data_IF_526235603571
#
_entry.id   IF_526235603571
#
_cell.length_a   1.000
_cell.length_b   1.000
_cell.length_c   1.000
_cell.angle_alpha   90.00
_cell.angle_beta   90.00
_cell.angle_gamma   90.00
#
_symmetry.space_group_name_H-M   'P 1'
#
loop_
_entity.id
_entity.type
_entity.pdbx_description
1 polymer ?
#
# COMPACT_ATOMS: atom_id res chain seq x y z
N UNK A 1 41.01 4.73 -16.49
CA UNK A 1 39.39 4.63 -17.40
C UNK A 1 39.85 3.45 -18.19
N UNK A 2 38.72 2.53 -18.33
CA UNK A 2 39.15 1.70 -19.56
C UNK A 2 37.97 2.33 -20.80
N UNK A 3 38.46 2.40 -21.67
CA UNK A 3 38.12 3.12 -23.14
C UNK A 3 35.99 1.81 -23.13
N UNK A 4 35.16 2.90 -22.86
CA UNK A 4 33.97 2.45 -23.06
C UNK A 4 33.64 1.90 -24.82
N UNK A 5 34.71 2.36 -25.42
CA UNK A 5 34.68 1.31 -26.78
C UNK A 5 35.11 0.11 -27.06
N UNK A 6 35.85 -0.52 -26.34
CA UNK A 6 36.54 -1.30 -26.17
C UNK A 6 35.24 -2.70 -25.95
N UNK A 7 35.19 -3.90 -26.98
CA UNK A 7 34.22 -5.04 -26.74
C UNK A 7 35.00 -5.77 -25.32
N UNK A 8 33.95 -6.37 -24.91
CA UNK A 8 34.07 -7.31 -23.57
C UNK A 8 34.61 -8.16 -24.32
N UNK A 9 35.26 -8.63 -23.49
CA UNK A 9 36.06 -10.36 -23.57
C UNK A 9 35.58 -11.05 -22.86
N UNK A 10 35.62 -12.23 -22.68
CA UNK A 10 34.98 -13.68 -22.26
C UNK A 10 34.07 -13.98 -22.86
N UNK A 11 33.09 -13.89 -23.69
CA UNK A 11 32.04 -13.98 -24.26
C UNK A 11 31.87 -15.16 -24.46
N UNK A 12 31.67 -16.65 -24.67
CA UNK A 12 31.84 -17.66 -25.71
C UNK A 12 30.41 -18.15 -27.33
N UNK A 13 31.56 -18.33 -28.06
CA UNK A 13 31.19 -18.46 -29.11
C UNK A 13 29.12 -18.62 -29.42
N UNK A 14 28.72 -18.45 -30.23
CA UNK A 14 27.30 -19.62 -30.15
C UNK A 14 27.15 -19.83 -31.65
N UNK A 15 26.92 -20.91 -31.78
CA UNK A 15 26.47 -21.60 -33.20
C UNK A 15 27.67 -21.08 -34.00
N UNK A 16 28.88 -21.26 -33.40
CA UNK A 16 30.32 -21.09 -33.73
C UNK A 16 30.44 -19.54 -34.83
N UNK A 17 29.43 -18.67 -34.07
CA UNK A 17 29.49 -17.29 -34.28
C UNK A 17 30.21 -16.16 -33.07
N UNK A 18 31.34 -15.86 -33.16
CA UNK A 18 32.12 -14.81 -32.40
C UNK A 18 31.28 -13.37 -31.76
N UNK A 19 30.76 -13.79 -30.40
CA UNK A 19 30.36 -12.91 -30.04
C UNK A 19 30.79 -11.38 -29.42
N UNK A 20 30.91 -10.45 -29.78
CA UNK A 20 30.72 -8.75 -30.02
C UNK A 20 30.09 -7.79 -29.07
N UNK A 21 30.48 -7.72 -27.83
CA UNK A 21 29.49 -6.86 -26.98
C UNK A 21 30.93 -5.72 -26.68
N UNK A 22 30.26 -4.23 -26.59
CA UNK A 22 30.63 -2.70 -26.76
C UNK A 22 29.38 -1.83 -25.62
N UNK A 23 29.63 -0.81 -24.93
CA UNK A 23 28.93 -0.02 -24.20
C UNK A 23 28.94 1.23 -25.30
N UNK A 24 28.34 1.32 -26.34
CA UNK A 24 27.99 1.93 -27.86
C UNK A 24 26.60 1.99 -28.45
N UNK A 25 25.41 1.22 -27.34
CA UNK A 25 24.45 1.29 -27.26
C UNK A 25 22.97 2.48 -27.42
N UNK A 26 24.20 3.89 -26.96
CA UNK A 26 23.68 4.40 -26.98
C UNK A 26 22.79 4.97 -25.77
N UNK A 27 21.78 6.01 -25.62
CA UNK A 27 20.61 6.06 -24.89
C UNK A 27 19.74 4.99 -24.47
N UNK A 28 19.73 4.02 -23.35
CA UNK A 28 19.25 2.98 -23.57
C UNK A 28 18.71 3.23 -21.88
N UNK A 29 17.88 2.27 -21.43
CA UNK A 29 16.75 1.94 -20.46
C UNK A 29 16.09 0.69 -20.39
N UNK A 30 16.25 -0.27 -18.87
CA UNK A 30 15.17 -1.23 -18.98
C UNK A 30 14.04 -1.09 -18.51
N UNK A 31 13.69 0.63 -18.22
CA UNK A 31 12.54 1.18 -17.39
C UNK A 31 11.47 2.01 -18.60
N UNK A 32 11.26 1.39 -19.70
CA UNK A 32 10.61 1.62 -20.56
C UNK A 32 9.17 2.07 -20.33
N UNK A 33 8.83 1.16 -19.33
CA UNK A 33 7.07 1.48 -19.15
C UNK A 33 6.94 2.53 -17.48
N UNK A 34 8.13 3.23 -17.32
CA UNK A 34 8.31 4.27 -16.03
C UNK A 34 7.36 5.50 -16.69
N UNK A 35 7.30 6.29 -18.15
CA UNK A 35 6.64 6.33 -18.67
C UNK A 35 5.23 6.69 -18.20
N UNK A 36 4.29 5.56 -18.32
CA UNK A 36 3.58 5.05 -17.71
C UNK A 36 2.86 5.82 -16.50
N UNK A 37 3.93 5.53 -15.25
CA UNK A 37 3.90 5.87 -13.89
C UNK A 37 4.14 7.51 -14.02
N UNK A 38 4.49 7.76 -14.65
CA UNK A 38 4.46 9.64 -15.30
C UNK A 38 3.52 9.98 -15.51
N UNK A 39 2.35 9.16 -16.44
CA UNK A 39 1.21 9.98 -16.88
C UNK A 39 0.27 9.41 -15.57
N UNK A 40 0.35 8.72 -14.68
CA UNK A 40 -0.28 8.25 -13.56
C UNK A 40 0.13 9.49 -12.41
N UNK A 41 1.25 10.09 -12.28
CA UNK A 41 1.91 10.69 -11.41
C UNK A 41 1.16 11.68 -11.62
N UNK A 42 1.06 12.43 -13.52
CA UNK A 42 0.89 13.82 -13.41
C UNK A 42 -0.77 14.08 -13.16
N UNK A 43 -1.72 12.58 -13.17
CA UNK A 43 -2.87 12.99 -12.42
C UNK A 43 -3.24 12.68 -11.42
N UNK A 44 -2.64 12.25 -10.46
CA UNK A 44 -2.77 11.78 -9.04
C UNK A 44 -1.94 12.99 -8.02
N UNK A 45 -0.84 13.53 -8.96
CA UNK A 45 -0.09 14.36 -8.19
C UNK A 45 0.40 14.27 -7.15
N UNK A 46 1.36 13.14 -6.41
CA UNK A 46 0.97 12.87 -5.33
C UNK A 46 2.25 13.24 -4.84
N UNK A 47 3.07 14.00 -5.50
CA UNK A 47 4.70 14.05 -5.00
C UNK A 47 4.45 15.88 -4.89
N UNK A 48 3.64 16.67 -6.00
CA UNK A 48 3.29 17.93 -5.08
C UNK A 48 2.42 18.10 -3.85
N UNK A 49 1.38 17.05 -3.49
CA UNK A 49 0.86 16.66 -2.22
C UNK A 49 1.84 16.99 -1.22
N UNK A 50 2.80 15.63 -1.23
CA UNK A 50 3.66 15.59 -0.21
C UNK A 50 4.56 16.65 0.18
N UNK A 51 5.27 17.00 -0.97
CA UNK A 51 5.75 18.03 -1.20
C UNK A 51 5.00 19.52 -0.45
N UNK A 52 4.13 20.24 -0.65
CA UNK A 52 3.27 21.11 -0.28
C UNK A 52 3.29 21.12 1.59
N UNK A 53 3.58 19.51 2.01
CA UNK A 53 3.84 19.93 3.27
C UNK A 53 4.88 19.67 4.22
N UNK A 54 5.79 20.35 3.46
CA UNK A 54 7.24 20.71 4.00
C UNK A 54 7.34 21.83 3.82
N UNK A 55 7.84 22.33 4.54
CA UNK A 55 8.46 23.67 4.57
C UNK A 55 9.83 23.88 3.98
N UNK A 56 10.22 24.39 2.93
CA UNK A 56 11.61 24.04 2.09
C UNK A 56 12.86 25.33 3.03
N UNK A 57 13.58 25.09 3.83
CA UNK A 57 14.75 25.80 4.05
C UNK A 57 15.51 26.25 3.54
N UNK A 58 15.69 25.69 2.75
CA UNK A 58 16.82 26.29 1.60
C UNK A 58 16.91 26.95 0.61
N UNK A 59 17.48 28.08 0.27
CA UNK A 59 17.90 29.46 -0.05
C UNK A 59 17.16 28.94 -1.44
N UNK A 60 16.03 29.38 -2.36
CA UNK A 60 15.66 29.34 -3.92
C UNK A 60 16.11 29.30 -4.91
N UNK A 61 17.36 30.17 -5.03
CA UNK A 61 18.21 30.70 -6.26
C UNK A 61 19.44 29.57 -5.58
N UNK A 62 19.45 28.68 -4.99
CA UNK A 62 20.57 27.73 -5.04
C UNK A 62 19.90 26.10 -5.28
N UNK A 63 18.54 26.23 -5.44
CA UNK A 63 17.76 24.99 -5.03
C UNK A 63 17.95 24.45 -6.78
N UNK A 64 18.65 23.04 -6.73
CA UNK A 64 18.70 22.22 -8.40
C UNK A 64 17.51 21.45 -8.31
N UNK A 65 17.16 21.30 -7.80
CA UNK A 65 15.77 20.25 -7.55
C UNK A 65 15.04 20.50 -6.59
N UNK A 66 13.34 20.58 -6.94
CA UNK A 66 12.28 21.48 -6.41
C UNK A 66 11.97 19.93 -5.29
N UNK A 67 11.38 20.28 -4.30
CA UNK A 67 10.74 18.99 -3.21
C UNK A 67 10.22 18.24 -3.85
N UNK A 68 9.38 18.66 -4.95
CA UNK A 68 8.41 17.74 -5.29
C UNK A 68 9.21 16.90 -6.15
N UNK A 69 10.17 17.52 -7.06
CA UNK A 69 10.93 16.47 -7.95
C UNK A 69 11.47 15.42 -7.38
N UNK A 70 12.40 16.13 -6.52
CA UNK A 70 13.02 14.30 -5.58
C UNK A 70 11.90 13.67 -5.16
N UNK A 71 10.74 14.25 -4.38
CA UNK A 71 9.62 13.16 -3.82
C UNK A 71 9.29 12.27 -5.26
N UNK A 72 8.80 12.96 -6.48
CA UNK A 72 8.53 11.95 -7.47
C UNK A 72 9.46 11.16 -7.96
N UNK A 73 11.08 11.42 -8.44
CA UNK A 73 12.13 10.42 -8.49
C UNK A 73 11.93 9.12 -7.45
N UNK A 74 11.99 9.40 -5.89
CA UNK A 74 12.04 8.34 -5.39
C UNK A 74 10.68 7.58 -5.41
N UNK A 75 9.45 7.89 -5.19
CA UNK A 75 8.02 7.43 -6.17
C UNK A 75 8.26 6.73 -6.72
N UNK A 76 8.85 7.11 -8.14
CA UNK A 76 9.37 6.43 -9.46
C UNK A 76 9.94 4.75 -9.36
N UNK A 77 11.42 5.40 -8.71
CA UNK A 77 12.30 4.42 -8.05
C UNK A 77 11.87 3.46 -7.68
N UNK A 78 11.31 3.29 -6.44
CA UNK A 78 10.19 2.89 -5.73
C UNK A 78 9.38 1.80 -6.38
N UNK A 79 8.35 2.59 -7.41
CA UNK A 79 7.56 1.55 -7.91
C UNK A 79 8.13 0.99 -9.11
N UNK A 80 9.27 0.86 -9.71
CA UNK A 80 9.94 0.44 -10.61
C UNK A 80 11.38 -0.68 -10.00
N UNK A 81 11.02 -0.71 -8.53
CA UNK A 81 11.44 -1.78 -8.33
C UNK A 81 12.91 -1.49 -7.53
N UNK A 82 13.63 -0.05 -6.96
CA UNK A 82 14.35 0.63 -6.63
C UNK A 82 14.34 1.08 -5.16
N UNK A 83 14.16 0.35 -4.28
CA UNK A 83 13.45 0.63 -3.16
C UNK A 83 14.79 1.02 -2.33
N UNK A 84 15.83 1.09 -2.79
CA UNK A 84 17.40 1.80 -1.97
C UNK A 84 17.35 3.37 -2.20
N UNK A 85 17.77 3.91 -1.92
CA UNK A 85 17.85 5.59 -1.74
C UNK A 85 19.65 5.41 -2.38
N UNK A 86 19.79 4.69 -2.76
CA UNK A 86 21.81 4.69 -2.95
C UNK A 86 21.41 4.54 -4.60
N UNK A 87 20.30 3.70 -5.36
CA UNK A 87 20.03 3.14 -6.32
C UNK A 87 19.61 4.72 -7.16
N UNK A 88 19.49 5.72 -6.90
CA UNK A 88 19.69 6.92 -6.95
C UNK A 88 20.76 7.32 -7.79
N UNK A 89 22.16 6.91 -7.67
CA UNK A 89 23.40 7.47 -8.46
C UNK A 89 23.41 6.60 -9.83
N UNK A 90 23.23 5.81 -9.40
CA UNK A 90 23.03 4.62 -10.94
C UNK A 90 21.67 5.52 -12.09
N UNK A 91 20.78 5.62 -11.21
CA UNK A 91 19.52 5.93 -11.86
C UNK A 91 19.22 7.47 -12.09
N UNK A 92 19.93 8.55 -11.90
CA UNK A 92 20.15 9.94 -11.93
C UNK A 92 20.67 10.53 -13.81
N UNK A 93 21.34 9.49 -14.17
CA UNK A 93 21.30 9.82 -15.83
C UNK A 93 20.36 8.68 -16.26
N UNK A 94 19.80 8.11 -15.82
CA UNK A 94 18.74 7.25 -17.41
C UNK A 94 17.97 7.80 -17.84
N UNK A 95 18.01 8.02 -18.86
CA UNK A 95 17.01 8.89 -19.76
C UNK A 95 15.37 8.94 -19.97
N UNK A 96 15.14 7.83 -18.89
CA UNK A 96 13.49 7.44 -18.88
C UNK A 96 13.12 7.84 -17.68
N UNK A 97 13.88 8.09 -16.78
CA UNK A 97 13.95 8.57 -15.70
C UNK A 97 13.79 10.30 -15.76
N UNK A 98 15.26 10.05 -16.29
CA UNK A 98 14.97 12.18 -16.57
C UNK A 98 13.48 12.30 -17.61
N UNK A 99 12.85 11.94 -18.07
CA UNK A 99 12.09 12.09 -18.94
C UNK A 99 10.68 11.97 -18.36
N UNK A 100 11.11 11.21 -17.09
CA UNK A 100 9.65 11.37 -16.00
C UNK A 100 9.42 12.21 -15.39
N UNK A 101 10.60 12.90 -15.34
CA UNK A 101 10.62 14.05 -14.70
C UNK A 101 10.34 15.41 -15.39
N UNK A 102 10.16 15.53 -16.59
CA UNK A 102 9.63 16.27 -17.79
C UNK A 102 11.36 17.40 -18.11
N UNK A 103 12.18 16.37 -18.17
CA UNK A 103 13.16 16.70 -18.63
C UNK A 103 13.93 16.03 -19.99
N UNK A 104 14.58 16.53 -20.64
CA UNK A 104 15.55 16.03 -21.72
C UNK A 104 16.25 14.94 -21.46
N UNK A 105 16.09 13.93 -22.21
CA UNK A 105 17.72 13.18 -21.74
C UNK A 105 18.92 13.82 -21.59
N UNK A 106 19.23 14.75 -22.47
CA UNK A 106 20.30 15.67 -22.89
C UNK A 106 20.48 16.44 -21.44
N UNK A 107 19.57 16.39 -21.02
CA UNK A 107 19.21 17.47 -19.43
C UNK A 107 20.31 16.75 -18.72
N UNK A 108 20.53 18.08 -17.60
CA UNK A 108 20.95 17.42 -16.37
C UNK A 108 20.76 16.41 -15.59
N UNK A 109 21.69 16.36 -14.75
CA UNK A 109 21.20 14.17 -14.31
C UNK A 109 20.27 15.09 -12.61
N UNK A 110 19.60 14.01 -12.61
CA UNK A 110 18.43 14.02 -11.20
C UNK A 110 19.41 14.34 -10.01
N UNK A 111 18.64 14.32 -8.85
CA UNK A 111 19.35 14.58 -7.46
C UNK A 111 20.23 13.35 -8.01
N UNK A 112 20.97 13.33 -6.44
CA UNK A 112 21.63 12.33 -5.86
C UNK A 112 21.06 11.53 -4.72
N UNK A 113 22.00 10.58 -4.66
CA UNK A 113 21.56 9.20 -3.08
C UNK A 113 21.38 10.85 -2.03
N UNK A 114 22.70 11.31 -1.92
CA UNK A 114 22.76 12.21 -0.29
C UNK A 114 21.76 12.93 -0.17
N UNK A 115 20.78 13.39 -1.89
CA UNK A 115 19.89 14.80 -1.84
C UNK A 115 18.78 14.00 -1.35
N UNK A 116 18.52 12.74 -1.80
CA UNK A 116 17.33 11.98 -1.00
C UNK A 116 17.26 11.87 0.28
N UNK A 117 18.78 11.70 1.02
CA UNK A 117 18.63 11.16 2.42
C UNK A 117 18.77 12.50 3.07
N UNK A 118 18.73 13.59 2.44
CA UNK A 118 18.31 15.05 3.12
C UNK A 118 17.53 14.86 2.84
N UNK A 119 16.41 15.31 1.91
CA UNK A 119 14.79 15.31 2.15
C UNK A 119 14.03 13.85 2.57
N UNK A 120 14.81 12.81 3.17
CA UNK A 120 13.97 11.67 4.07
C UNK A 120 14.02 12.50 5.82
N UNK A 121 14.80 13.01 5.76
CA UNK A 121 15.27 13.17 7.18
C UNK A 121 15.40 14.95 7.47
N UNK A 122 14.15 15.32 6.61
CA UNK A 122 13.92 16.94 6.54
C UNK A 122 12.34 17.14 7.30
N UNK A 123 11.55 16.43 6.93
CA UNK A 123 10.19 16.54 7.29
C UNK A 123 10.13 16.56 9.04
N UNK A 124 9.85 17.44 9.28
CA UNK A 124 9.29 17.62 10.93
C UNK A 124 7.75 17.15 11.57
N UNK A 125 7.27 16.56 12.50
CA UNK A 125 6.05 16.04 13.28
C UNK A 125 5.24 16.88 12.44
N UNK A 126 4.90 18.32 12.50
CA UNK A 126 3.62 18.62 11.87
C UNK A 126 3.66 18.39 10.63
N UNK A 127 4.73 18.46 9.68
CA UNK A 127 4.83 18.31 8.35
C UNK A 127 3.99 16.51 7.93
N UNK A 128 4.62 15.82 8.86
CA UNK A 128 4.28 14.24 8.85
C UNK A 128 2.73 14.56 8.94
N UNK A 129 1.77 15.26 9.84
CA UNK A 129 0.81 14.90 10.41
C UNK A 129 0.01 15.81 8.74
N UNK A 130 0.70 16.84 8.28
CA UNK A 130 0.01 17.29 7.41
C UNK A 130 0.01 16.36 6.21
N UNK A 131 1.17 15.24 5.74
CA UNK A 131 1.23 14.27 4.99
C UNK A 131 0.45 13.21 5.04
N UNK A 132 0.10 12.64 6.46
CA UNK A 132 -1.18 11.90 6.58
C UNK A 132 -2.61 12.69 6.26
N UNK A 133 -3.13 13.51 6.53
CA UNK A 133 -3.88 14.32 6.29
C UNK A 133 -3.92 14.53 4.17
N UNK A 134 -2.97 14.83 3.77
CA UNK A 134 -2.86 14.71 2.33
C UNK A 134 -3.37 13.67 1.15
N UNK A 135 -2.69 12.28 1.99
CA UNK A 135 -2.63 11.27 1.94
C UNK A 135 -4.31 10.95 2.02
N UNK A 136 -5.04 11.00 2.75
CA UNK A 136 -6.83 10.71 3.36
C UNK A 136 -7.77 12.14 2.29
N UNK A 137 -6.77 13.00 1.80
CA UNK A 137 -7.70 13.83 0.67
C UNK A 137 -7.22 13.14 -0.29
N UNK A 138 -6.29 13.24 -1.06
CA UNK A 138 -5.71 12.11 -2.29
C UNK A 138 -6.93 10.77 -2.32
N UNK A 139 -6.97 10.36 -1.15
CA UNK A 139 -7.95 9.20 -1.05
C UNK A 139 -9.67 9.50 -1.48
N UNK A 140 -10.07 10.71 -0.78
CA UNK A 140 -11.28 10.95 -0.80
C UNK A 140 -11.44 11.68 -2.59
N UNK A 141 -10.03 12.28 -3.04
CA UNK A 141 -10.18 12.62 -4.48
C UNK A 141 -10.36 11.28 -5.66
N UNK A 142 -9.49 10.22 -5.11
CA UNK A 142 -10.13 9.05 -5.90
C UNK A 142 -11.36 8.99 -6.52
N UNK A 143 -12.25 9.38 -5.98
CA UNK A 143 -13.54 8.68 -6.11
C UNK A 143 -14.47 9.74 -7.01
N UNK A 144 -15.40 9.34 -8.13
CA UNK A 144 -15.81 10.15 -9.25
C UNK A 144 -16.84 10.81 -8.57
N UNK A 145 -17.82 10.42 -7.58
CA UNK A 145 -18.36 10.84 -6.67
C UNK A 145 -18.26 10.49 -5.14
N UNK A 146 -18.87 11.16 -4.53
CA UNK A 146 -19.01 11.26 -2.92
C UNK A 146 -19.83 9.85 -2.80
N UNK A 147 -19.07 8.94 -2.04
CA UNK A 147 -19.51 7.88 -1.75
C UNK A 147 -20.85 8.02 -0.60
N UNK A 148 -21.46 7.32 -0.98
CA UNK A 148 -22.99 7.23 0.65
C UNK A 148 -22.11 6.70 0.93
N UNK A 149 -21.64 5.00 0.99
CA UNK A 149 -21.34 4.07 2.60
C UNK A 149 -19.77 4.02 2.03
N UNK A 150 -18.94 3.75 3.01
CA UNK A 150 -17.25 3.69 2.85
C UNK A 150 -17.23 2.46 4.14
N UNK A 151 -16.01 1.63 3.69
CA UNK A 151 -15.44 0.40 4.68
C UNK A 151 -14.28 1.29 4.86
N UNK A 152 -13.70 1.37 5.79
CA UNK A 152 -12.03 1.28 6.47
C UNK A 152 -11.23 0.03 7.25
N UNK A 153 -10.83 -0.74 6.09
CA UNK A 153 -9.79 -1.78 6.71
C UNK A 153 -8.80 -1.49 7.61
N UNK A 154 -8.71 -1.41 9.17
CA UNK A 154 -7.44 -1.02 9.72
C UNK A 154 -6.83 -2.07 10.04
N UNK A 155 -5.21 -2.23 9.90
CA UNK A 155 -4.62 -3.29 10.32
C UNK A 155 -3.17 -2.78 10.87
N UNK A 156 -1.99 -3.95 11.36
CA UNK A 156 -1.16 -3.14 11.56
C UNK A 156 -0.17 -4.39 10.57
N UNK A 157 0.95 -4.22 10.90
CA UNK A 157 2.25 -5.47 10.22
C UNK A 157 3.60 -5.19 10.67
N UNK A 158 3.94 -6.06 11.22
CA UNK A 158 5.30 -6.29 11.93
C UNK A 158 6.42 -5.88 10.68
N UNK A 159 7.23 -4.75 10.92
CA UNK A 159 8.29 -4.38 10.41
C UNK A 159 9.72 -4.42 11.07
N UNK A 160 10.82 -6.04 10.64
CA UNK A 160 11.95 -6.01 11.56
C UNK A 160 12.84 -5.27 11.13
N UNK A 161 13.92 -4.91 12.14
CA UNK A 161 15.04 -3.13 11.97
C UNK A 161 15.89 -4.61 12.35
N UNK A 162 17.19 -3.84 12.22
CA UNK A 162 18.50 -4.36 12.23
C UNK A 162 19.51 -3.79 13.06
N UNK A 163 19.44 -2.62 13.32
CA UNK A 163 20.02 -1.53 13.65
C UNK A 163 19.39 -0.03 15.26
N UNK A 164 20.39 0.66 15.06
CA UNK A 164 19.70 1.75 16.40
C UNK A 164 18.65 2.48 16.36
N UNK A 165 17.58 1.78 15.26
CA UNK A 165 16.35 2.58 14.98
C UNK A 165 15.99 3.50 16.06
N UNK A 166 15.21 4.95 15.97
CA UNK A 166 14.62 5.54 17.45
C UNK A 166 13.02 5.15 17.62
N UNK A 167 12.56 4.28 18.35
CA UNK A 167 11.17 4.20 18.55
C UNK A 167 11.30 2.46 18.10
N UNK A 168 12.22 1.82 17.96
CA UNK A 168 12.36 0.21 17.72
C UNK A 168 11.84 -0.55 19.11
N UNK A 169 11.28 -1.33 18.90
CA UNK A 169 11.00 -2.27 20.10
C UNK A 169 11.27 -3.62 19.89
N UNK A 170 11.09 -4.45 20.72
CA UNK A 170 11.45 -5.83 20.69
C UNK A 170 9.89 -6.79 21.08
N UNK A 171 9.66 -7.47 20.12
CA UNK A 171 8.59 -7.97 20.02
C UNK A 171 8.68 -9.62 20.32
N UNK A 172 8.11 -9.98 21.97
CA UNK A 172 8.45 -11.17 21.68
C UNK A 172 7.94 -12.02 21.08
N UNK A 173 6.25 -12.02 20.17
CA UNK A 173 5.32 -12.90 19.30
C UNK A 173 6.64 -13.18 17.83
N UNK A 174 7.43 -12.45 17.48
CA UNK A 174 8.38 -12.24 16.10
C UNK A 174 10.02 -12.51 16.41
N UNK A 175 10.22 -12.58 18.12
CA UNK A 175 11.90 -12.52 18.37
C UNK A 175 12.70 -11.74 17.64
N UNK A 176 12.30 -10.42 17.33
CA UNK A 176 12.78 -9.15 16.44
C UNK A 176 12.36 -8.17 17.37
N UNK A 177 13.39 -7.35 17.07
CA UNK A 177 13.15 -6.13 17.10
C UNK A 177 12.89 -4.88 16.20
N UNK A 178 11.58 -4.42 16.37
CA UNK A 178 11.15 -4.04 14.76
C UNK A 178 10.32 -2.97 15.16
N UNK A 179 9.22 -2.44 14.25
CA UNK A 179 7.81 -1.48 13.93
C UNK A 179 6.74 -2.84 13.96
N UNK A 180 5.65 -1.70 14.59
CA UNK A 180 4.40 -2.29 14.10
C UNK A 180 3.26 -1.00 13.54
N UNK A 181 3.51 -0.44 12.43
CA UNK A 181 2.87 0.58 12.01
C UNK A 181 1.43 0.30 11.85
N UNK A 182 0.60 0.66 12.07
CA UNK A 182 -1.11 0.83 11.36
C UNK A 182 -1.22 1.11 10.28
N UNK A 183 -1.57 0.81 9.38
CA UNK A 183 -2.34 0.92 8.44
C UNK A 183 -3.73 0.78 8.13
N UNK A 184 -4.32 1.93 7.29
CA UNK A 184 -5.65 1.59 6.68
C UNK A 184 -5.58 2.28 4.99
N UNK A 185 -6.33 0.70 4.76
CA UNK A 185 -7.11 1.06 3.57
C UNK A 185 -8.36 0.70 3.09
N UNK A 186 -9.16 1.21 2.00
CA UNK A 186 -10.54 0.73 1.72
C UNK A 186 -10.29 0.19 1.32
N UNK A 187 -12.26 -0.65 1.41
CA UNK A 187 -12.47 -1.92 1.20
C UNK A 187 -12.47 -2.37 -0.21
N UNK A 188 -11.50 -1.30 -1.25
CA UNK A 188 -11.67 -1.91 -2.45
C UNK A 188 -10.18 -1.39 -2.79
N UNK A 189 -9.37 -1.62 -1.95
CA UNK A 189 -7.57 -1.36 -1.74
C UNK A 189 -7.08 -0.06 -2.05
N UNK A 190 -7.65 1.09 -1.91
CA UNK A 190 -7.28 2.53 -2.00
C UNK A 190 -6.15 2.39 -0.21
N UNK A 191 -5.23 2.90 -0.78
CA UNK A 191 -4.19 3.24 0.40
C UNK A 191 -4.82 4.87 1.15
N UNK A 192 -4.87 4.70 2.45
CA UNK A 192 -6.03 6.05 2.70
C UNK A 192 -4.75 6.18 3.82
N UNK A 193 -3.61 6.01 4.98
CA UNK A 193 -2.83 6.37 5.66
C UNK A 193 -2.12 5.29 6.55
N UNK A 194 -0.82 5.21 6.66
CA UNK A 194 -0.11 4.82 7.45
C UNK A 194 0.27 5.33 9.31
N UNK A 195 0.66 4.81 9.74
CA UNK A 195 1.31 5.40 11.54
C UNK A 195 2.31 4.92 11.64
N UNK A 196 3.75 5.14 11.76
CA UNK A 196 4.62 4.55 12.18
C UNK A 196 4.85 4.25 14.10
N UNK A 197 4.70 2.58 14.57
CA UNK A 197 4.40 2.75 15.92
C UNK A 197 5.87 1.65 16.22
N UNK A 198 5.84 1.88 17.73
CA UNK A 198 6.98 0.66 18.15
C UNK A 198 6.34 -0.49 17.83
N UNK A 199 6.67 -1.84 18.08
CA UNK A 199 6.62 -3.11 18.09
C UNK A 199 5.90 -3.72 19.18
N UNK A 200 4.67 -3.18 19.49
CA UNK A 200 3.43 -3.36 20.15
C UNK A 200 2.59 -3.49 19.99
N UNK A 201 1.60 -4.49 20.40
CA UNK A 201 0.33 -4.03 20.42
C UNK A 201 -0.50 -2.68 20.13
N UNK A 202 -1.14 -2.28 19.24
CA UNK A 202 -1.82 -0.35 19.74
C UNK A 202 -2.82 -1.02 21.17
N UNK A 203 -2.76 0.43 21.77
CA UNK A 203 -3.21 0.79 22.77
C UNK A 203 -4.50 0.98 22.18
N UNK A 204 -5.87 0.94 23.01
CA UNK A 204 -7.47 2.04 22.18
C UNK A 204 -7.19 3.50 22.08
N UNK A 205 -6.36 3.73 23.13
CA UNK A 205 -6.00 5.40 23.13
C UNK A 205 -5.40 5.98 21.57
N UNK A 206 -4.42 4.85 21.77
CA UNK A 206 -3.82 5.02 20.12
C UNK A 206 -4.56 5.62 18.65
N UNK A 207 -5.26 3.87 19.00
CA UNK A 207 -6.07 3.86 17.74
C UNK A 207 -7.56 4.63 17.93
N UNK A 208 -7.92 5.47 18.54
CA UNK A 208 -8.83 6.53 18.80
C UNK A 208 -8.12 7.87 18.05
N UNK A 209 -7.25 7.89 18.83
CA UNK A 209 -6.42 9.17 18.18
C UNK A 209 -5.89 9.29 16.67
N UNK A 210 -5.66 7.98 16.15
CA UNK A 210 -5.47 7.74 14.80
C UNK A 210 -7.17 8.02 14.12
N UNK A 211 -7.85 7.31 14.45
CA UNK A 211 -9.23 7.21 14.03
C UNK A 211 -10.30 8.66 13.81
N UNK A 212 -9.92 9.76 14.96
CA UNK A 212 -10.02 11.03 15.21
C UNK A 212 -9.44 11.91 13.76
N UNK A 213 -8.64 11.65 13.82
CA UNK A 213 -7.62 12.27 12.54
C UNK A 213 -8.03 11.87 11.22
N UNK A 214 -8.02 11.05 11.26
CA UNK A 214 -8.79 10.43 9.94
C UNK A 214 -10.32 11.04 9.82
N UNK A 215 -10.86 10.80 10.94
CA UNK A 215 -12.31 10.77 10.20
C UNK A 215 -12.36 12.34 10.30
N UNK A 216 -11.68 13.41 11.03
CA UNK A 216 -11.40 14.69 10.62
C UNK A 216 -11.38 15.32 8.89
N UNK A 217 -10.33 13.81 8.48
CA UNK A 217 -10.19 14.46 7.20
C UNK A 217 -11.10 13.89 6.38
N UNK A 218 -11.83 12.96 6.85
CA UNK A 218 -12.93 12.94 5.73
C UNK A 218 -13.92 13.37 5.93
N UNK A 219 -14.45 13.79 7.05
CA UNK A 219 -15.77 14.68 7.23
C UNK A 219 -15.51 16.00 6.45
N UNK A 220 -14.28 16.47 6.65
CA UNK A 220 -14.01 17.79 5.60
C UNK A 220 -14.21 17.43 4.43
N UNK A 221 -13.86 16.42 3.75
CA UNK A 221 -13.96 16.66 2.09
C UNK A 221 -15.78 15.60 2.03
N UNK A 222 -16.45 15.01 3.24
CA UNK A 222 -17.56 13.84 2.73
C UNK A 222 -18.11 14.21 4.35
N UNK A 223 -19.03 15.31 4.84
CA UNK A 223 -19.80 15.16 5.60
C UNK A 223 -20.52 14.32 5.97
N UNK A 224 -21.29 13.18 5.07
CA UNK A 224 -22.06 12.77 4.73
C UNK A 224 -22.41 11.15 4.88
N UNK A 225 -20.52 11.15 4.58
CA UNK A 225 -20.85 9.59 4.23
C UNK A 225 -20.96 8.54 5.48
N UNK A 226 -21.86 7.39 4.98
CA UNK A 226 -21.58 6.64 6.30
C UNK A 226 -20.09 5.67 6.44
N UNK A 227 -19.67 5.44 7.77
CA UNK A 227 -18.41 5.02 7.48
C UNK A 227 -18.39 3.30 8.35
N UNK A 228 -18.05 3.22 7.90
CA UNK A 228 -17.71 0.97 9.04
C UNK A 228 -16.29 0.84 9.07
N UNK A 229 -15.44 1.07 9.87
CA UNK A 229 -14.62 0.70 10.69
C UNK A 229 -14.68 -1.57 10.53
N UNK A 230 -13.48 -1.83 9.83
CA UNK A 230 -13.72 -3.06 10.17
C UNK A 230 -12.07 -3.35 10.59
N UNK A 231 -12.28 -4.15 11.15
CA UNK A 231 -10.38 -4.78 11.56
C UNK A 231 -10.45 -6.26 12.28
N UNK A 232 -9.10 -6.64 12.56
CA UNK A 232 -9.29 -7.92 13.73
C UNK A 232 -9.47 -7.79 15.28
N UNK A 233 -8.84 -8.34 16.25
CA UNK A 233 -9.35 -8.42 17.27
C UNK A 233 -8.59 -7.54 18.46
N UNK A 234 -7.96 -7.32 17.27
CA UNK A 234 -6.57 -6.10 18.56
C UNK A 234 -7.45 -4.97 18.13
N UNK A 235 -8.06 -4.55 17.16
CA UNK A 235 -8.90 -3.34 17.54
C UNK A 235 -10.26 -3.15 18.40
N UNK A 236 -11.17 -4.23 19.04
CA UNK A 236 -12.11 -4.22 19.51
C UNK A 236 -11.66 -4.36 21.23
N UNK A 237 -11.63 -2.94 21.15
CA UNK A 237 -11.80 -2.57 22.61
C UNK A 237 -12.56 -1.60 22.83
N UNK A 238 -12.79 -0.94 24.62
CA UNK A 238 -13.77 0.02 24.92
C UNK A 238 -13.71 1.01 24.45
N UNK A 239 -12.49 1.36 24.18
CA UNK A 239 -12.26 3.20 23.78
C UNK A 239 -12.61 3.46 22.28
N UNK A 240 -12.36 1.88 21.36
CA UNK A 240 -12.84 2.11 19.52
C UNK A 240 -14.03 1.97 19.45
N UNK A 241 -14.85 1.13 20.63
CA UNK A 241 -16.11 0.73 20.56
C UNK A 241 -17.02 2.13 20.67
N UNK A 242 -16.75 2.73 21.96
CA UNK A 242 -17.43 3.67 22.55
C UNK A 242 -17.18 5.06 21.43
N UNK A 243 -15.65 5.06 21.20
CA UNK A 243 -15.73 6.17 20.18
C UNK A 243 -16.32 5.88 18.64
N UNK A 244 -16.57 4.82 17.98
CA UNK A 244 -17.05 4.65 17.16
C UNK A 244 -18.57 5.20 17.12
N UNK A 245 -19.61 4.73 18.41
CA UNK A 245 -20.72 5.06 18.58
C UNK A 245 -21.04 6.41 19.04
N UNK A 246 -19.92 6.91 19.20
CA UNK A 246 -20.12 8.67 19.33
C UNK A 246 -19.99 9.57 18.51
N UNK A 247 -19.53 8.80 17.19
CA UNK A 247 -19.05 9.40 16.18
C UNK A 247 -20.39 8.89 14.94
N UNK A 248 -20.89 8.04 15.43
CA UNK A 248 -22.10 7.48 14.42
C UNK A 248 -20.78 6.45 13.11
N UNK A 249 -20.07 5.51 13.90
CA UNK A 249 -19.35 5.10 12.83
C UNK A 249 -19.84 3.47 13.34
N UNK A 250 -20.40 3.15 11.95
CA UNK A 250 -20.71 1.65 11.90
C UNK A 250 -19.08 0.62 12.21
N UNK A 251 -19.08 -0.78 12.80
CA UNK A 251 -18.48 -1.41 12.99
C UNK A 251 -18.64 -2.96 12.54
N UNK A 252 -17.16 -3.74 12.48
CA UNK A 252 -17.42 -5.03 12.01
C UNK A 252 -16.11 -5.65 12.27
N UNK A 253 -15.71 -5.70 13.83
CA UNK A 253 -14.71 -6.26 14.58
C UNK A 253 -14.43 -7.70 14.50
N UNK A 254 -13.57 -8.28 14.56
CA UNK A 254 -12.82 -9.18 15.42
C UNK A 254 -12.72 -9.46 16.63
N UNK A 255 -13.23 -10.54 17.46
CA UNK A 255 -13.25 -10.38 18.85
C UNK A 255 -12.64 -11.95 19.09
N UNK A 256 -11.75 -12.30 20.18
CA UNK A 256 -10.43 -12.70 20.71
C UNK A 256 -12.10 -13.81 21.74
N UNK A 257 -11.90 -15.03 21.41
CA UNK A 257 -12.38 -15.89 22.49
C UNK A 257 -12.42 -15.88 23.53
N UNK A 258 -13.35 -15.63 24.61
CA UNK A 258 -13.44 -15.67 25.78
C UNK A 258 -14.20 -16.80 26.02
N UNK A 259 -13.97 -17.53 27.76
CA UNK A 259 -15.06 -18.16 28.20
C UNK A 259 -16.18 -17.80 28.07
N UNK A 260 -16.55 -16.43 28.04
CA UNK A 260 -18.05 -16.25 28.65
C UNK A 260 -18.56 -16.24 26.91
N UNK A 261 -17.91 -15.93 25.87
CA UNK A 261 -18.62 -16.20 24.51
C UNK A 261 -18.68 -17.30 24.51
N UNK A 262 -17.65 -18.13 24.64
CA UNK A 262 -17.82 -20.02 23.96
C UNK A 262 -18.95 -20.45 25.01
N UNK A 263 -19.29 -20.21 25.68
CA UNK A 263 -20.56 -20.68 26.91
C UNK A 263 -21.96 -20.67 25.90
N UNK A 264 -21.75 -19.36 24.97
CA UNK A 264 -23.11 -19.22 23.83
C UNK A 264 -22.88 -20.33 22.82
N UNK A 265 -21.98 -21.37 22.51
CA UNK A 265 -21.57 -21.50 21.31
C UNK A 265 -21.48 -23.66 21.30
N UNK A 266 -21.62 -24.07 22.16
CA UNK A 266 -21.54 -25.35 22.54
C UNK A 266 -22.47 -26.36 22.02
N UNK A 267 -24.06 -25.76 21.72
CA UNK A 267 -25.15 -26.75 21.38
C UNK A 267 -24.97 -26.29 19.56
N UNK A 268 -24.02 -25.13 19.54
CA UNK A 268 -23.82 -24.62 17.83
C UNK A 268 -22.90 -26.00 17.15
N UNK A 269 -21.76 -25.86 18.14
CA UNK A 269 -20.46 -26.92 17.41
C UNK A 269 -21.16 -28.10 17.96
N UNK A 270 -21.77 -28.84 18.33
CA UNK A 270 -22.60 -29.90 18.61
C UNK A 270 -23.15 -29.98 17.11
N UNK A 271 -23.88 -29.46 16.87
CA UNK A 271 -25.31 -29.00 15.43
C UNK A 271 -24.16 -29.55 14.16
N UNK A 272 -23.39 -28.45 14.54
CA UNK A 272 -21.73 -28.57 13.24
C UNK A 272 -21.47 -29.80 13.29
N UNK A 273 -20.75 -30.68 14.31
CA UNK A 273 -20.21 -31.38 14.36
C UNK A 273 -21.08 -32.68 13.54
N UNK A 274 -22.26 -32.78 14.17
CA UNK A 274 -23.30 -33.90 13.21
C UNK A 274 -23.57 -33.44 12.04
N UNK A 275 -23.40 -32.18 11.41
CA UNK A 275 -23.71 -32.01 9.98
C UNK A 275 -22.61 -32.05 9.40
N UNK A 276 -21.44 -32.03 9.69
CA UNK A 276 -20.08 -32.56 9.09
C UNK A 276 -20.02 -33.79 9.55
N UNK A 277 -20.20 -34.68 10.37
CA UNK A 277 -20.39 -36.39 9.86
C UNK A 277 -21.18 -36.67 9.01
N UNK A 278 -22.46 -36.20 9.03
CA UNK A 278 -23.75 -36.74 8.36
C UNK A 278 -22.99 -36.49 6.83
N UNK A 279 -22.41 -35.82 6.33
CA UNK A 279 -22.11 -34.96 4.69
C UNK A 279 -20.64 -34.73 5.26
N UNK A 280 -19.64 -35.60 5.32
CA UNK A 280 -17.97 -35.65 5.23
C UNK A 280 -17.37 -34.86 3.65
N UNK A 281 -17.93 -35.55 2.84
CA UNK A 281 -17.99 -35.13 1.58
C UNK A 281 -17.84 -33.59 1.14
N UNK A 282 -18.77 -33.18 1.81
CA UNK A 282 -18.73 -31.57 1.49
C UNK A 282 -17.69 -30.57 2.33
N UNK A 283 -16.62 -31.47 2.51
CA UNK A 283 -15.27 -30.95 2.90
C UNK A 283 -15.32 -29.85 4.61
N UNK A 284 -16.30 -29.27 4.46
CA UNK A 284 -16.72 -28.26 5.75
C UNK A 284 -18.41 -28.10 5.84
N UNK A 285 -18.62 -28.40 7.52
CA UNK A 285 -19.85 -27.70 8.03
C UNK A 285 -19.28 -26.12 8.28
N UNK A 286 -20.65 -25.30 7.82
CA UNK A 286 -20.76 -23.88 8.56
C UNK A 286 -21.75 -23.53 9.20
N UNK A 287 -21.93 -22.69 10.06
CA UNK A 287 -23.14 -22.90 11.12
C UNK A 287 -22.77 -20.93 11.58
N UNK A 288 -23.77 -20.48 11.54
CA UNK A 288 -23.79 -19.03 12.64
C UNK A 288 -24.72 -18.77 13.58
N UNK A 289 -24.67 -18.21 14.51
CA UNK A 289 -25.84 -17.93 15.91
C UNK A 289 -25.09 -16.33 15.76
N UNK A 290 -26.18 -15.91 16.06
CA UNK A 290 -25.97 -14.41 17.18
C UNK A 290 -26.46 -14.12 18.04
N UNK A 291 -26.08 -13.78 19.15
CA UNK A 291 -26.30 -13.01 20.69
C UNK A 291 -26.10 -11.81 20.39
N UNK A 292 -26.68 -11.69 21.87
CA UNK A 292 -25.72 -10.61 22.54
C UNK A 292 -25.28 -10.78 24.30
N UNK A 293 -24.13 -10.06 23.85
CA UNK A 293 -23.18 -9.71 25.19
C UNK A 293 -21.82 -8.94 24.96
N UNK A 294 -21.10 -8.74 26.40
CA UNK A 294 -20.26 -7.82 26.78
C UNK A 294 -18.97 -8.06 27.94
N UNK A 295 -17.98 -7.65 27.45
CA UNK A 295 -16.95 -7.61 28.21
C UNK A 295 -17.12 -6.93 29.14
N UNK A 296 -16.66 -7.33 30.74
CA UNK A 296 -17.24 -6.24 31.98
C UNK A 296 -16.56 -5.14 31.44
N UNK A 297 -15.29 -4.84 30.32
CA UNK A 297 -14.96 -3.35 30.70
C UNK A 297 -15.70 -2.85 29.49
N UNK A 298 -16.59 -3.18 28.47
CA UNK A 298 -17.85 -2.32 27.62
C UNK A 298 -18.71 -1.77 28.08
N UNK A 299 -19.08 -0.61 28.08
CA UNK A 299 -20.29 0.15 28.33
C UNK A 299 -21.62 -0.17 27.86
N UNK A 300 -21.59 -1.58 27.10
CA UNK A 300 -23.09 -1.67 26.81
C UNK A 300 -22.87 -3.39 26.58
N UNK A 301 -23.73 -4.03 26.11
CA UNK A 301 -24.27 -5.18 25.32
C UNK A 301 -24.41 -5.26 23.94
N UNK A 302 -23.25 -5.72 23.39
CA UNK A 302 -23.00 -5.79 21.76
C UNK A 302 -23.58 -6.90 21.32
N UNK A 303 -24.31 -6.53 19.96
CA UNK A 303 -24.45 -8.00 18.81
C UNK A 303 -23.41 -8.62 18.56
N UNK A 304 -23.21 -9.93 18.96
CA UNK A 304 -21.91 -10.82 18.30
C UNK A 304 -22.81 -11.52 17.33
N UNK A 305 -21.92 -12.17 16.32
CA UNK A 305 -21.67 -13.21 15.54
C UNK A 305 -20.86 -14.14 15.86
N UNK A 306 -21.18 -15.92 16.13
CA UNK A 306 -20.51 -16.78 15.94
C UNK A 306 -20.06 -17.36 14.88
N UNK A 307 -19.33 -18.30 14.28
CA UNK A 307 -18.97 -18.71 13.58
C UNK A 307 -18.68 -20.22 13.64
N UNK A 308 -19.20 -21.43 13.71
CA UNK A 308 -18.64 -22.38 13.83
C UNK A 308 -18.21 -22.86 12.88
N UNK A 309 -17.15 -23.48 12.13
CA UNK A 309 -16.72 -24.30 11.34
C UNK A 309 -16.37 -25.52 11.39
N UNK A 310 -16.31 -26.55 11.13
CA UNK A 310 -16.16 -28.18 11.17
C UNK A 310 -15.60 -28.64 9.80
N UNK A 311 -14.49 -29.09 9.95
CA UNK A 311 -13.62 -29.85 9.20
C UNK A 311 -12.81 -31.15 9.61
N UNK A 312 -11.95 -31.89 8.46
CA UNK A 312 -11.22 -32.56 8.69
C UNK A 312 -9.96 -32.39 10.34
N UNK A 313 -9.85 -31.05 10.25
CA UNK A 313 -9.04 -30.72 10.80
C UNK A 313 -9.54 -30.43 12.21
N UNK A 314 -10.70 -30.58 12.65
CA UNK A 314 -11.40 -30.37 13.87
C UNK A 314 -12.29 -28.90 13.63
N UNK A 315 -13.04 -28.29 14.81
CA UNK A 315 -14.31 -27.50 14.89
C UNK A 315 -13.46 -26.29 15.21
N UNK A 316 -13.26 -25.33 14.38
CA UNK A 316 -12.67 -23.60 14.63
C UNK A 316 -14.42 -23.03 15.02
N UNK A 317 -13.93 -22.01 16.26
CA UNK A 317 -15.28 -20.92 16.37
C UNK A 317 -14.88 -19.69 16.57
N UNK A 318 -15.17 -18.53 15.56
CA UNK A 318 -14.52 -17.00 15.58
C UNK A 318 -15.62 -16.62 16.19
N UNK A 319 -15.26 -15.28 16.34
CA UNK A 319 -16.85 -14.20 17.18
C UNK A 319 -16.04 -13.13 16.21
N UNK A 320 -17.12 -12.34 15.80
CA UNK A 320 -17.17 -10.35 15.28
C UNK A 320 -18.15 -10.03 16.54
N UNK A 321 -18.13 -9.14 16.58
CA UNK A 321 -18.73 -7.54 17.20
C UNK A 321 -19.47 -6.69 16.00
N UNK A 322 -20.88 -6.99 15.48
CA UNK A 322 -21.26 -5.75 14.59
C UNK A 322 -22.38 -4.39 15.48
N UNK A 323 -22.19 -3.47 14.85
CA UNK A 323 -22.82 -2.48 15.34
C UNK A 323 -24.65 -2.39 14.38
N UNK A 324 -24.28 -3.48 13.64
CA UNK A 324 -25.80 -3.16 12.99
C UNK A 324 -26.58 -4.09 13.90
N UNK A 325 -27.66 -3.67 13.56
CA UNK A 325 -28.70 -4.52 14.68
C UNK A 325 -29.47 -5.32 13.97
N UNK A 326 -29.52 -4.82 12.49
CA UNK A 326 -30.09 -6.14 11.67
C UNK A 326 -29.35 -6.83 10.47
N UNK A 327 -29.67 -7.65 9.95
CA UNK A 327 -29.09 -8.19 8.69
C UNK A 327 -28.97 -10.06 9.12
N UNK A 328 -28.87 -10.43 8.41
CA UNK A 328 -28.34 -11.98 8.36
C UNK A 328 -26.93 -12.27 9.34
N UNK A 329 -26.77 -12.82 9.65
CA UNK A 329 -25.56 -13.24 10.66
C UNK A 329 -24.66 -14.01 9.49
N UNK A 330 -25.01 -14.65 8.52
CA UNK A 330 -24.15 -15.46 7.89
C UNK A 330 -23.34 -14.61 6.78
N UNK A 331 -24.25 -13.04 6.36
CA UNK A 331 -23.93 -12.58 5.26
C UNK A 331 -23.08 -11.22 5.94
N UNK A 332 -23.18 -10.73 7.41
CA UNK A 332 -22.31 -9.63 8.10
C UNK A 332 -20.82 -10.60 7.81
N UNK A 333 -20.86 -12.09 8.70
CA UNK A 333 -19.82 -12.45 9.29
C UNK A 333 -18.89 -12.82 7.36
N UNK A 334 -19.90 -13.23 6.35
CA UNK A 334 -18.94 -13.95 5.15
C UNK A 334 -18.37 -12.63 4.19
N UNK A 335 -19.51 -11.78 4.01
CA UNK A 335 -19.38 -10.66 3.04
C UNK A 335 -18.96 -9.27 3.73
N UNK A 336 -19.15 -9.21 4.68
CA UNK A 336 -18.80 -8.11 5.76
C UNK A 336 -17.78 -8.54 6.34
N UNK A 337 -17.22 -9.24 7.36
CA UNK A 337 -16.35 -9.63 8.10
C UNK A 337 -15.06 -10.03 7.42
N UNK A 338 -15.20 -11.13 6.82
CA UNK A 338 -13.98 -11.99 5.62
C UNK A 338 -13.64 -10.96 4.41
N UNK A 339 -14.46 -9.98 4.16
CA UNK A 339 -13.74 -8.93 2.72
C UNK A 339 -12.37 -8.60 3.70
N UNK A 340 -11.98 -8.49 4.46
CA UNK A 340 -10.38 -7.75 5.17
C UNK A 340 -9.77 -8.65 4.71
N UNK A 341 -10.19 -9.94 5.19
CA UNK A 341 -9.02 -10.70 3.95
C UNK A 341 -8.14 -9.81 3.05
N UNK A 342 -9.11 -9.28 2.36
CA UNK A 342 -8.23 -8.49 0.82
C UNK A 342 -7.46 -7.30 1.58
N UNK A 343 -7.34 -6.66 2.71
CA UNK A 343 -6.56 -5.41 3.65
C UNK A 343 -4.77 -6.29 3.28
N UNK A 344 -5.12 -7.77 3.92
CA UNK A 344 -3.36 -8.11 4.06
C UNK A 344 -2.97 -8.77 2.99
N UNK A 345 -3.34 -8.62 1.29
CA UNK A 345 -3.90 -8.57 0.33
C UNK A 345 -2.80 -7.14 0.07
N UNK A 346 -3.35 -5.97 0.25
CA UNK A 346 -2.85 -4.82 0.18
C UNK A 346 -1.61 -4.31 0.70
N UNK A 347 -1.57 -4.91 2.13
CA UNK A 347 -0.67 -5.03 2.95
C UNK A 347 0.72 -5.20 2.25
N UNK A 348 0.38 -6.54 2.14
CA UNK A 348 1.39 -7.31 0.98
C UNK A 348 2.12 -6.80 -0.12
N UNK A 349 0.93 -5.98 -0.69
CA UNK A 349 1.47 -5.53 -2.01
C UNK A 349 2.17 -4.03 -1.43
N UNK A 350 2.11 -3.56 -0.45
CA UNK A 350 3.29 -2.18 0.04
C UNK A 350 4.27 -2.81 0.53
N UNK A 351 3.61 -4.10 1.09
CA UNK A 351 5.23 -4.02 2.35
C UNK A 351 5.83 -4.54 1.49
N UNK A 352 5.31 -5.89 0.53
CA UNK A 352 6.25 -7.13 0.42
C UNK A 352 7.21 -6.53 -1.14
N UNK A 353 5.90 -5.85 -2.43
CA UNK A 353 6.39 -5.68 -3.15
C UNK A 353 6.53 -4.40 -3.27
N UNK A 354 6.30 -3.29 -2.51
CA UNK A 354 7.08 -2.03 -2.71
C UNK A 354 8.21 -2.08 -1.17
N UNK A 355 8.29 -3.19 -1.05
CA UNK A 355 9.42 -3.08 0.05
C UNK A 355 9.05 -1.53 1.12
N UNK A 356 7.69 -1.50 1.58
CA UNK A 356 7.22 -0.45 2.53
C UNK A 356 8.19 -0.90 4.39
N UNK A 357 8.32 -2.16 4.36
CA UNK A 357 9.10 -2.69 5.85
C UNK A 357 11.04 -1.73 5.69
N UNK A 358 11.14 -1.29 4.88
CA UNK A 358 12.32 -0.58 4.38
C UNK A 358 12.37 0.35 5.52
N UNK A 359 12.40 0.69 6.96
CA UNK A 359 12.51 1.45 8.05
C UNK A 359 13.77 1.44 8.45
N UNK A 360 14.55 2.19 7.98
CA UNK A 360 16.47 1.81 7.95
C UNK A 360 16.72 3.47 8.59
N UNK A 361 15.79 4.32 8.62
CA UNK A 361 16.63 5.24 8.94
C UNK A 361 16.76 5.41 10.64
N UNK A 362 17.36 6.14 10.98
CA UNK A 362 17.56 5.98 12.85
C UNK A 362 16.36 6.82 13.39
N UNK A 363 16.40 8.20 12.74
CA UNK A 363 15.20 8.71 13.07
C UNK A 363 13.58 8.18 13.01
N UNK A 364 12.73 7.78 14.02
CA UNK A 364 11.37 7.73 13.97
C UNK A 364 10.55 8.96 12.53
N UNK A 365 10.88 10.00 12.57
CA UNK A 365 10.44 10.87 11.66
C UNK A 365 10.58 10.62 10.03
N UNK A 366 11.92 10.60 10.03
CA UNK A 366 12.44 10.04 8.58
C UNK A 366 11.46 8.63 8.19
N UNK A 367 11.88 7.57 9.22
CA UNK A 367 10.97 6.46 8.84
C UNK A 367 9.63 6.61 8.84
N UNK A 368 8.66 7.33 9.27
CA UNK A 368 7.41 7.91 8.78
C UNK A 368 7.37 8.49 7.48
N UNK A 369 8.43 9.22 7.67
CA UNK A 369 8.25 9.84 5.72
C UNK A 369 8.25 8.31 4.67
N UNK A 370 9.52 7.83 4.95
CA UNK A 370 9.47 6.68 4.25
C UNK A 370 8.04 5.60 4.20
N UNK A 371 7.40 5.72 4.92
CA UNK A 371 6.08 4.84 4.82
C UNK A 371 5.14 5.52 3.90
N UNK A 372 5.13 7.08 4.23
CA UNK A 372 3.92 8.04 3.29
C UNK A 372 4.84 8.09 1.52
N UNK A 373 6.24 7.86 1.68
CA UNK A 373 6.92 7.66 0.08
C UNK A 373 6.40 5.88 -0.67
N UNK A 374 6.58 5.24 0.04
CA UNK A 374 6.41 3.90 -0.34
C UNK A 374 4.53 3.93 -0.48
N UNK A 375 3.93 4.70 0.39
CA UNK A 375 1.86 4.73 0.17
C UNK A 375 1.72 5.72 -1.45
N UNK A 376 2.75 6.81 -1.48
CA UNK A 376 3.10 7.10 -3.24
C UNK A 376 3.30 6.30 -4.24
N UNK A 377 4.34 5.37 -3.78
CA UNK A 377 4.35 4.63 -5.02
C UNK A 377 2.84 3.68 -5.43
N UNK A 378 2.71 3.22 -3.79
CA UNK A 378 1.59 2.42 -3.81
C UNK A 378 0.33 3.01 -5.16
N UNK A 379 0.10 4.41 -4.70
CA UNK A 379 -0.69 5.06 -5.58
C UNK A 379 -0.59 4.61 -6.74
N UNK A 380 0.65 5.06 -7.30
CA UNK A 380 1.78 5.21 -8.99
C UNK A 380 0.89 3.58 -9.08
N UNK A 381 1.39 2.52 -8.33
CA UNK A 381 1.32 1.18 -9.04
C UNK A 381 -0.24 1.37 -9.18
N UNK A 382 -1.04 1.42 -8.04
CA UNK A 382 -2.37 1.31 -7.82
C UNK A 382 -3.99 1.92 -9.25
N UNK A 383 -3.14 2.90 -9.77
CA UNK A 383 -3.68 3.99 -10.63
C UNK A 383 -3.27 3.53 -12.20
N UNK A 384 -2.05 2.59 -11.98
CA UNK A 384 -1.49 1.83 -13.17
C UNK A 384 -2.52 0.66 -13.47
N UNK A 385 -2.72 -0.21 -12.10
CA UNK A 385 -3.58 -1.40 -12.09
C UNK A 385 -5.13 -1.16 -12.35
N UNK A 386 -5.90 0.58 -11.93
CA UNK A 386 -6.66 0.18 -12.17
C UNK A 386 -7.15 1.22 -13.76
N UNK A 387 -6.60 1.67 -14.30
CA UNK A 387 -6.40 1.89 -15.52
C UNK A 387 -6.34 0.59 -16.65
N UNK A 388 -6.20 -0.64 -16.18
CA UNK A 388 -6.31 -2.31 -16.84
C UNK A 388 -8.02 -2.01 -17.14
N UNK A 389 -8.39 -3.06 -17.79
CA UNK A 389 -9.88 -3.24 -18.03
C UNK A 389 -10.43 -3.66 -16.90
N UNK A 390 -11.71 -3.78 -16.31
CA UNK A 390 -11.99 -4.56 -15.24
C UNK A 390 -12.37 -5.95 -15.24
N UNK A 391 -12.38 -6.58 -16.00
CA UNK A 391 -12.39 -8.21 -16.57
C UNK A 391 -11.74 -8.59 -16.46
N UNK A 392 -10.13 -7.82 -17.22
CA UNK A 392 -8.65 -8.41 -17.35
C UNK A 392 -7.95 -9.07 -16.31
N UNK A 393 -7.16 -10.22 -16.30
CA UNK A 393 -6.21 -10.92 -15.25
C UNK A 393 -5.32 -9.26 -15.00
N UNK A 394 -4.76 -8.54 -15.67
CA UNK A 394 -4.22 -7.42 -15.44
C UNK A 394 -4.63 -6.40 -14.02
N UNK A 395 -6.38 -6.16 -13.99
CA UNK A 395 -6.61 -5.55 -13.18
C UNK A 395 -6.34 -6.18 -11.60
N UNK A 396 -6.11 -7.68 -11.37
CA UNK A 396 -6.09 -8.56 -10.27
C UNK A 396 -4.79 -8.55 -10.28
N UNK A 397 -3.88 -8.05 -11.08
CA UNK A 397 -2.16 -8.67 -11.15
C UNK A 397 -1.86 -8.15 -9.95
N UNK A 398 -0.94 -8.67 -9.20
CA UNK A 398 0.02 -8.44 -8.32
C UNK A 398 1.20 -6.97 -8.90
N UNK A 399 1.70 -6.33 -7.94
CA UNK A 399 2.43 -5.06 -8.42
C UNK A 399 3.51 -5.70 -9.12
N UNK A 400 4.29 -6.34 -8.30
CA UNK A 400 5.57 -7.72 -9.15
C UNK A 400 5.28 -7.91 -10.46
N UNK A 401 4.00 -8.03 -10.89
CA UNK A 401 3.50 -8.80 -12.24
C UNK A 401 3.83 -7.44 -13.38
N UNK A 402 2.87 -6.90 -12.54
CA UNK A 402 2.80 -5.20 -13.34
C UNK A 402 4.32 -4.78 -13.53
N UNK A 403 5.25 -4.78 -12.55
CA UNK A 403 6.40 -3.95 -12.65
C UNK A 403 7.29 -4.83 -14.00
N UNK A 404 7.22 -5.94 -13.69
CA UNK A 404 7.97 -7.25 -14.47
C UNK A 404 7.73 -6.92 -16.19
N UNK A 405 6.27 -7.52 -15.99
CA UNK A 405 5.72 -6.99 -17.39
C UNK A 405 5.47 -5.92 -18.60
N UNK A 406 5.01 -4.69 -17.03
CA UNK A 406 4.79 -3.42 -17.85
C UNK A 406 6.16 -2.17 -18.13
N UNK A 407 6.62 -2.22 -16.58
CA UNK A 407 7.53 -1.30 -15.91
C UNK A 407 8.99 -1.66 -16.38
N UNK A 408 9.35 -2.86 -16.51
CA UNK A 408 10.60 -3.51 -16.58
C UNK A 408 10.98 -3.83 -18.51
N UNK A 409 10.06 -2.89 -19.27
CA UNK A 409 10.51 -3.13 -20.79
C UNK A 409 11.65 -2.41 -21.39
N UNK A 410 12.82 -2.98 -21.94
CA UNK A 410 14.08 -2.18 -22.78
C UNK A 410 13.25 -1.39 -23.66
N UNK A 411 14.04 0.06 -23.38
CA UNK A 411 14.19 0.64 -24.56
C UNK A 411 15.49 1.79 -24.54
N UNK A 412 15.25 1.99 -25.96
CA UNK A 412 16.24 3.22 -26.96
C UNK A 412 15.25 4.07 -26.95
N UNK A 413 15.97 5.71 -26.39
CA UNK A 413 15.84 6.88 -26.73
C UNK A 413 17.19 7.47 -27.87
N UNK A 414 15.73 7.89 -28.67
CA UNK A 414 17.01 8.99 -29.59
C UNK A 414 15.99 10.23 -29.14
N UNK A 415 17.10 11.38 -28.87
CA UNK A 415 16.80 12.34 -29.14
C UNK A 415 16.60 13.22 -30.24
N UNK A 416 15.83 14.59 -30.64
CA UNK A 416 15.96 14.88 -32.05
C UNK A 416 15.45 16.39 -31.44
N UNK A 417 15.76 17.25 -32.20
CA UNK A 417 15.03 18.50 -32.59
C UNK A 417 14.46 18.83 -31.88
N UNK A 418 12.91 18.58 -32.42
CA UNK A 418 11.44 18.52 -32.20
C UNK A 418 10.75 17.59 -31.91
N UNK A 419 11.38 16.14 -31.14
CA UNK A 419 10.89 15.20 -30.76
C UNK A 419 11.86 14.01 -30.07
N UNK A 420 11.22 13.36 -29.17
CA UNK A 420 11.83 12.27 -28.66
C UNK A 420 11.21 11.29 -29.17
N UNK A 421 12.00 10.06 -29.97
CA UNK A 421 11.25 8.58 -30.32
C UNK A 421 12.18 7.78 -29.37
N UNK A 422 10.92 7.15 -28.86
CA UNK A 422 11.37 6.20 -27.62
C UNK A 422 11.17 4.27 -28.90
N UNK A 423 12.10 3.72 -28.39
CA UNK A 423 12.03 2.28 -29.59
C UNK A 423 11.82 1.18 -28.71
N UNK A 424 10.86 0.42 -28.12
CA UNK A 424 10.39 -0.80 -27.95
C UNK A 424 10.52 -1.84 -28.13
N UNK A 425 11.02 -3.15 -27.72
CA UNK A 425 10.97 -3.73 -28.12
C UNK A 425 9.93 -4.58 -28.65
N UNK A 426 10.35 -5.08 -30.49
CA UNK A 426 8.83 -5.59 -31.54
C UNK A 426 8.30 -6.83 -30.70
N UNK A 427 9.18 -7.55 -29.87
CA UNK A 427 8.88 -8.90 -29.23
C UNK A 427 8.23 -8.76 -27.71
N UNK A 428 7.91 -7.33 -27.26
CA UNK A 428 7.24 -7.05 -25.98
C UNK A 428 5.76 -8.36 -26.10
N UNK A 429 5.62 -9.30 -25.17
CA UNK A 429 4.14 -9.59 -25.38
C UNK A 429 3.06 -8.92 -24.36
N UNK A 430 3.49 -7.49 -23.91
CA UNK A 430 2.77 -6.60 -23.63
C UNK A 430 2.37 -5.01 -23.93
N UNK A 431 2.74 -5.19 -25.60
CA UNK A 431 2.29 -4.45 -25.86
C UNK A 431 0.75 -3.35 -26.32
N UNK A 432 -0.38 -4.22 -26.43
CA UNK A 432 -1.87 -4.21 -26.16
C UNK A 432 -2.43 -3.57 -25.29
N UNK A 433 -1.97 -4.51 -24.07
CA UNK A 433 -1.81 -3.55 -22.81
C UNK A 433 -1.37 -2.26 -22.64
N UNK A 434 0.04 -2.15 -22.76
CA UNK A 434 0.84 -0.41 -22.71
C UNK A 434 0.26 0.43 -23.43
N UNK A 435 -0.27 -0.31 -24.87
CA UNK A 435 -1.14 1.19 -25.35
C UNK A 435 -2.63 1.57 -24.67
N UNK A 436 -3.02 0.22 -24.13
CA UNK A 436 -4.37 0.16 -23.40
C UNK A 436 -4.52 1.19 -22.26
N UNK A 437 -3.47 0.64 -21.76
CA UNK A 437 -3.30 1.44 -20.30
C UNK A 437 -2.88 3.23 -20.16
N UNK A 438 -2.13 3.45 -21.49
CA UNK A 438 -1.69 4.64 -21.71
C UNK A 438 -3.09 5.63 -22.25
N UNK A 439 -3.98 4.93 -23.01
CA UNK A 439 -5.18 5.40 -23.63
C UNK A 439 -6.35 5.82 -22.18
N UNK A 440 -6.11 4.96 -21.42
CA UNK A 440 -6.90 4.58 -19.94
C UNK A 440 -6.32 6.22 -18.77
N UNK A 441 -5.30 6.11 -18.15
CA UNK A 441 -4.86 6.56 -17.59
C UNK A 441 -5.45 8.17 -17.69
N UNK A 442 -5.97 8.46 -18.38
CA UNK A 442 -6.01 9.90 -18.40
C UNK A 442 -7.61 10.70 -18.12
N UNK A 443 -7.85 8.82 -17.92
CA UNK A 443 -9.37 8.95 -17.55
C UNK A 443 -9.39 8.68 -15.76
N UNK A 444 -8.69 8.09 -15.18
CA UNK A 444 -7.93 8.44 -13.93
C UNK A 444 -8.64 9.68 -13.40
N UNK A 445 -9.36 9.57 -11.89
CA UNK A 445 -9.95 10.28 -11.35
C UNK A 445 -9.24 11.23 -9.93
N UNK A 446 -9.00 11.84 -10.30
CA UNK A 446 -8.23 12.94 -8.55
C UNK A 446 -8.62 13.74 -8.10
#
# INVERSE_FOLDING_TARGET
MTDPMLPLAGLSPVSGKKIVASFDGGLLSSDGGVLMLREVESRLRVAERLAGCIADPRVPELVTHSLAAIIRFRLLMIAAGYEDGNDANALRADPLFKMAQDLCPSDRDLCSQSTISRLENLPGPRALLSMGRAMADLWCASFKQVPKRIVLDIDDTFDAVHGGQQLRLFNAHHDEYGFQPIVVFDGEGRFVTAVLRPAKRPKGTEIRALLRRLLRAIRANWPKTAITLRADSHYCCPEVLDWCRANDIGYILGVAPTTTLRAHVPALEEDTRARFAAAPQKGKARRFKQFHDGAASWSRVERIIARCETGEQGTDTRFIVVSQEKGDPRTLYEEGYCRRGQAENHIKSWKTHLAADRTSCTKAAANQFRLFLHAGAYWLMWGLRVSMPKRSSWRKAQFDTLRLKLLKVAARVVEMKTMIKLHLPQSCPAQDFIRLALARIPRLVT
#
